data_IF_415550311844
#
_entry.id   IF_415550311844
#
_cell.length_a   1.000
_cell.length_b   1.000
_cell.length_c   1.000
_cell.angle_alpha   90.00
_cell.angle_beta   90.00
_cell.angle_gamma   90.00
#
_symmetry.space_group_name_H-M   'P 1'
#
loop_
_entity.id
_entity.type
_entity.pdbx_description
1 polymer ?
#
# COMPACT_ATOMS: atom_id res chain seq x y z
N UNK A 1 12.91 3.35 5.10
CA UNK A 1 12.16 3.36 3.88
C UNK A 1 10.73 3.92 3.95
N UNK A 2 9.47 3.24 4.66
CA UNK A 2 8.61 3.81 5.10
C UNK A 2 8.14 5.45 5.29
N UNK A 3 9.07 5.53 6.38
CA UNK A 3 9.02 6.84 6.74
C UNK A 3 10.17 7.53 6.53
N UNK A 4 11.05 7.10 5.89
CA UNK A 4 12.46 8.24 5.08
C UNK A 4 12.71 8.45 3.57
N UNK A 5 11.18 7.68 3.10
CA UNK A 5 11.48 7.97 1.59
C UNK A 5 9.91 7.91 1.00
N UNK A 6 9.21 6.66 1.77
CA UNK A 6 7.89 7.21 0.93
C UNK A 6 6.75 7.66 2.33
N UNK A 7 7.14 8.60 3.06
CA UNK A 7 5.98 8.72 4.23
C UNK A 7 4.43 9.28 4.08
N UNK A 8 3.74 8.07 4.30
CA UNK A 8 2.45 8.30 3.51
C UNK A 8 1.36 9.70 3.85
N UNK A 9 1.38 10.53 5.11
CA UNK A 9 1.18 11.76 5.42
C UNK A 9 2.12 12.89 4.21
N UNK A 10 0.91 13.65 3.80
CA UNK A 10 1.63 14.89 3.06
C UNK A 10 2.45 15.47 3.96
N UNK A 11 3.06 16.72 3.23
CA UNK A 11 3.84 17.69 3.80
C UNK A 11 4.80 17.53 4.66
N UNK A 12 5.17 15.93 5.14
CA UNK A 12 6.44 15.59 6.15
C UNK A 12 7.70 15.73 5.18
N UNK A 13 7.64 15.17 3.80
CA UNK A 13 8.77 15.00 3.21
C UNK A 13 8.82 15.21 1.61
N UNK A 14 9.32 16.41 1.43
CA UNK A 14 8.65 17.10 0.11
C UNK A 14 9.15 15.96 -1.06
N UNK A 15 9.85 15.43 -1.18
CA UNK A 15 10.01 14.38 -2.07
C UNK A 15 9.16 13.01 -2.22
N UNK A 16 8.38 12.59 -1.53
CA UNK A 16 7.96 11.49 -1.36
C UNK A 16 6.21 11.90 -1.97
N UNK A 17 5.86 10.73 -2.29
CA UNK A 17 4.55 10.81 -3.77
C UNK A 17 3.26 11.23 -2.60
N UNK A 18 3.17 10.87 -1.75
CA UNK A 18 2.36 11.72 -0.28
C UNK A 18 2.40 13.46 -0.80
N UNK A 19 3.42 14.21 -0.79
CA UNK A 19 3.41 15.61 -0.82
C UNK A 19 3.51 15.75 -2.36
N UNK A 20 2.76 14.93 -2.89
CA UNK A 20 3.00 15.05 -4.87
C UNK A 20 1.34 14.70 -5.18
N UNK A 21 0.28 14.29 -4.51
CA UNK A 21 -0.83 14.52 -4.27
C UNK A 21 -1.31 12.72 -5.12
N UNK A 22 0.16 11.67 -4.90
CA UNK A 22 0.25 10.44 -4.45
C UNK A 22 0.11 9.78 -6.37
N UNK A 23 0.28 10.36 -6.65
CA UNK A 23 1.61 10.22 -8.43
C UNK A 23 1.97 8.53 -8.16
N UNK A 24 2.06 7.91 -9.19
CA UNK A 24 2.29 6.66 -9.13
C UNK A 24 3.70 6.58 -9.19
N UNK A 25 4.80 6.58 -8.09
CA UNK A 25 6.20 5.95 -8.54
C UNK A 25 5.73 3.90 -8.41
N UNK A 26 5.21 3.73 -7.79
CA UNK A 26 4.76 2.31 -7.05
C UNK A 26 3.45 2.17 -6.56
N UNK A 27 2.41 1.85 -7.93
CA UNK A 27 1.29 1.62 -7.84
C UNK A 27 0.58 0.36 -6.56
N UNK A 28 -0.74 0.94 -6.45
CA UNK A 28 -1.24 -0.14 -4.54
C UNK A 28 -1.75 -1.54 -5.71
N UNK A 29 -1.77 -1.51 -7.01
CA UNK A 29 -1.97 -3.05 -7.88
C UNK A 29 -0.45 -3.60 -7.49
N UNK A 30 0.01 -3.13 -8.24
CA UNK A 30 1.25 -3.47 -7.97
C UNK A 30 2.00 -4.05 -6.43
N UNK A 31 1.48 -3.41 -5.40
CA UNK A 31 1.69 -3.90 -3.89
C UNK A 31 0.78 -4.64 -3.76
N UNK A 32 -0.18 -4.82 -3.73
CA UNK A 32 -1.07 -6.15 -4.07
C UNK A 32 -0.57 -7.38 -4.34
N UNK A 33 -0.37 -7.68 -6.10
CA UNK A 33 0.04 -8.21 -6.38
C UNK A 33 1.15 -8.79 -5.79
N UNK A 34 2.41 -8.14 -5.32
CA UNK A 34 3.61 -8.65 -4.23
C UNK A 34 3.63 -9.56 -3.20
N UNK A 35 1.99 -8.97 -2.17
CA UNK A 35 1.25 -9.28 -1.27
C UNK A 35 0.86 -10.75 -1.75
N UNK A 36 0.72 -10.91 -2.62
CA UNK A 36 0.07 -12.60 -2.77
C UNK A 36 0.82 -13.04 -3.55
N UNK A 37 1.60 -12.57 -3.86
CA UNK A 37 2.96 -13.83 -4.01
C UNK A 37 3.96 -13.67 -2.58
N UNK A 38 3.91 -13.01 -1.90
CA UNK A 38 4.76 -13.39 -0.39
C UNK A 38 3.68 -14.01 0.65
N UNK A 39 2.58 -14.22 0.13
CA UNK A 39 1.58 -15.14 0.97
C UNK A 39 1.70 -16.27 0.68
N UNK A 40 1.58 -16.97 -1.06
CA UNK A 40 2.00 -18.16 -1.85
C UNK A 40 3.10 -18.28 -1.28
N UNK A 41 3.98 -17.86 -1.49
CA UNK A 41 5.46 -18.07 -0.45
C UNK A 41 5.78 -18.30 0.92
N UNK A 42 4.87 -17.75 1.59
CA UNK A 42 4.75 -18.18 2.85
C UNK A 42 4.03 -19.71 3.30
N UNK A 43 2.81 -19.79 2.41
CA UNK A 43 1.82 -20.92 2.75
C UNK A 43 3.26 -22.21 2.03
N UNK A 44 3.87 -21.89 1.28
CA UNK A 44 5.10 -23.11 0.17
C UNK A 44 5.67 -23.33 1.46
N UNK A 45 6.26 -22.45 2.46
CA UNK A 45 7.62 -22.78 3.41
C UNK A 45 6.78 -22.81 5.25
N UNK A 46 5.98 -22.57 5.20
CA UNK A 46 4.99 -22.72 6.55
C UNK A 46 5.39 -21.79 7.44
N UNK A 47 5.87 -20.71 6.69
CA UNK A 47 5.72 -19.33 7.57
C UNK A 47 4.52 -18.88 7.70
N UNK A 48 4.57 -18.07 8.83
CA UNK A 48 3.32 -17.68 9.46
C UNK A 48 3.54 -15.84 9.45
N UNK A 49 2.80 -15.28 8.73
CA UNK A 49 2.91 -13.59 7.96
C UNK A 49 1.93 -13.08 8.09
N UNK A 50 1.21 -12.97 9.57
CA UNK A 50 -0.01 -12.33 10.10
C UNK A 50 -0.56 -10.91 9.82
N UNK A 51 0.40 -10.01 10.01
CA UNK A 51 0.71 -8.71 9.32
C UNK A 51 0.74 -8.99 7.98
N UNK A 52 1.51 -9.23 7.29
CA UNK A 52 1.38 -9.68 5.67
C UNK A 52 -0.12 -10.16 4.95
N UNK A 53 -0.17 -10.74 5.96
CA UNK A 53 -2.33 -11.46 5.61
C UNK A 53 -3.19 -10.00 5.72
N UNK A 54 -3.18 -9.37 7.01
CA UNK A 54 -3.47 -8.57 6.80
C UNK A 54 -3.21 -6.65 5.97
N UNK A 55 -2.04 -6.77 5.79
CA UNK A 55 -1.63 -5.79 4.39
C UNK A 55 -2.25 -6.20 3.45
N UNK A 56 -2.16 -7.21 3.00
CA UNK A 56 -2.66 -8.30 1.85
C UNK A 56 -4.15 -7.16 1.54
N UNK A 57 -5.24 -7.43 2.54
CA UNK A 57 -6.47 -7.63 2.47
C UNK A 57 -7.06 -6.24 3.09
N UNK A 58 -6.03 -5.33 3.18
CA UNK A 58 -6.40 -4.06 3.32
C UNK A 58 -6.19 -3.38 1.75
N UNK A 59 -5.20 -3.65 0.89
CA UNK A 59 -5.10 -3.47 -0.08
C UNK A 59 -5.68 -4.14 -1.36
N UNK A 60 -6.55 -5.24 -0.94
CA UNK A 60 -7.58 -5.90 -1.45
C UNK A 60 -8.73 -4.40 -1.58
N UNK A 61 -9.01 -4.50 -0.05
CA UNK A 61 -10.27 -3.01 -0.35
C UNK A 61 -9.78 -2.13 -1.23
N UNK A 62 -8.81 -1.60 -1.07
CA UNK A 62 -8.02 -0.31 -1.68
C UNK A 62 -8.24 -0.38 -3.15
N UNK A 63 -7.38 -1.66 -3.70
CA UNK A 63 -7.77 -1.75 -5.23
C UNK A 63 -9.45 -1.60 -5.72
N UNK A 64 -10.11 -2.54 -4.60
CA UNK A 64 -11.99 -2.47 -5.38
C UNK A 64 -12.37 -1.07 -5.24
N UNK A 65 -11.43 -0.27 -4.21
CA UNK A 65 -11.93 1.06 -4.06
C UNK A 65 -11.76 1.92 -5.43
N UNK A 66 -11.35 1.91 -5.90
CA UNK A 66 -10.87 2.60 -7.03
C UNK A 66 -8.96 3.07 -7.05
N UNK A 67 -8.43 2.68 -5.87
CA UNK A 67 -7.13 2.99 -5.80
C UNK A 67 -6.09 2.49 -6.15
N UNK A 68 -6.29 1.71 -7.14
CA UNK A 68 -5.45 0.85 -8.15
C UNK A 68 -3.98 1.70 -8.74
N UNK A 69 -4.78 2.35 -9.44
CA UNK A 69 -3.53 3.57 -10.32
C UNK A 69 -2.54 3.97 -9.17
N UNK A 70 -3.12 4.27 -8.27
CA UNK A 70 -2.92 5.58 -6.47
C UNK A 70 -1.03 4.89 -6.95
N UNK A 71 -0.15 5.46 -6.19
CA UNK A 71 0.71 5.32 -5.38
C UNK A 71 0.37 4.19 -4.31
N UNK A 72 1.17 3.60 -3.58
CA UNK A 72 0.40 2.80 -2.84
C UNK A 72 0.29 2.95 -1.49
N UNK A 73 1.21 4.17 -0.92
CA UNK A 73 1.07 5.07 0.17
C UNK A 73 -0.01 5.70 0.24
N UNK A 74 -1.13 5.89 -0.93
CA UNK A 74 -2.41 6.41 -0.83
C UNK A 74 -3.60 5.75 -0.17
N UNK A 75 -3.02 4.96 0.15
CA UNK A 75 -3.95 3.66 1.33
C UNK A 75 -4.10 4.34 2.65
N UNK A 76 -3.50 5.19 2.88
CA UNK A 76 -3.65 6.31 4.46
C UNK A 76 -5.23 7.22 4.16
N UNK A 77 -5.43 7.38 3.20
CA UNK A 77 -6.42 8.26 3.11
C UNK A 77 -7.41 7.06 3.22
N UNK A 78 -8.30 6.09 2.63
CA UNK A 78 -8.92 4.95 3.15
C UNK A 78 -9.07 4.71 4.44
N UNK A 79 -7.79 4.20 5.04
CA UNK A 79 -7.57 4.18 6.12
C UNK A 79 -8.30 5.33 7.21
N UNK A 80 -8.07 6.74 6.52
CA UNK A 80 -8.79 7.95 7.63
C UNK A 80 -10.05 8.18 7.12
N UNK A 81 -10.52 7.15 6.17
CA UNK A 81 -11.92 7.80 5.79
C UNK A 81 -12.24 8.94 4.97
N UNK A 82 -11.28 9.02 4.50
CA UNK A 82 -11.18 10.68 3.17
C UNK A 82 -11.08 9.97 2.13
N UNK A 83 -11.59 8.59 2.17
CA UNK A 83 -11.91 8.26 0.52
C UNK A 83 -13.23 8.65 0.59
N UNK A 84 -14.13 9.95 -0.27
CA UNK A 84 -15.21 9.99 -0.20
C UNK A 84 -15.66 11.43 -1.14
#
# INVERSE_FOLDING_TARGET
WALTTYCPEPGILEGAPSSKGYKPGFTAAMMLKDLKLAQDAAGGSGAETPLGRHAMELYERFVEAGGAETDFSGIIRMLKGEDG
#
